data_IF_508304263292
#
_entry.id   IF_508304263292
#
_cell.length_a   1.000
_cell.length_b   1.000
_cell.length_c   1.000
_cell.angle_alpha   90.00
_cell.angle_beta   90.00
_cell.angle_gamma   90.00
#
_symmetry.space_group_name_H-M   'P 1'
#
loop_
_entity.id
_entity.type
_entity.pdbx_description
1 polymer ?
#
# COMPACT_ATOMS: atom_id res chain seq x y z
N UNK A 1 14.93 -8.43 -1.10
CA UNK A 1 14.46 -10.04 -1.21
C UNK A 1 13.22 -10.11 -0.04
N UNK A 2 12.54 -10.81 -0.48
CA UNK A 2 10.99 -11.57 0.75
C UNK A 2 11.46 -13.10 1.20
N UNK A 3 11.35 -12.76 2.42
CA UNK A 3 10.94 -14.40 3.01
C UNK A 3 9.68 -15.05 2.40
N UNK A 4 9.99 -16.79 2.87
CA UNK A 4 9.32 -17.40 2.60
C UNK A 4 7.53 -17.26 2.73
N UNK A 5 7.23 -16.42 3.88
CA UNK A 5 5.74 -16.02 4.44
C UNK A 5 5.66 -14.31 3.47
N UNK A 6 6.17 -14.39 2.44
CA UNK A 6 5.84 -12.80 2.19
C UNK A 6 6.40 -11.95 2.44
N UNK A 7 7.05 -11.81 3.84
CA UNK A 7 7.47 -10.62 4.45
C UNK A 7 8.72 -9.89 3.73
N UNK A 8 8.77 -8.59 3.64
CA UNK A 8 10.21 -8.00 3.26
C UNK A 8 11.36 -8.89 4.61
N UNK A 9 12.52 -8.52 3.92
CA UNK A 9 13.94 -9.46 4.79
C UNK A 9 14.37 -8.33 5.70
N UNK A 10 13.75 -7.20 5.47
CA UNK A 10 14.31 -5.90 6.36
C UNK A 10 13.09 -5.56 7.57
N UNK A 11 11.81 -6.68 7.57
CA UNK A 11 10.82 -7.03 8.50
C UNK A 11 11.26 -7.95 9.75
N UNK A 12 11.68 -6.74 10.86
CA UNK A 12 12.03 -7.39 12.34
C UNK A 12 10.88 -8.12 12.70
N UNK A 13 10.30 -9.43 12.62
CA UNK A 13 9.20 -9.94 13.53
C UNK A 13 9.23 -10.19 15.07
N UNK A 14 10.40 -9.75 15.43
CA UNK A 14 10.35 -9.94 17.34
C UNK A 14 9.78 -7.92 17.24
N UNK A 15 10.23 -7.37 17.12
CA UNK A 15 9.63 -5.51 16.80
C UNK A 15 8.71 -5.32 16.02
N UNK A 16 8.41 -6.02 15.28
CA UNK A 16 7.28 -5.94 14.01
C UNK A 16 7.46 -4.77 13.10
N UNK A 17 8.84 -4.27 13.32
CA UNK A 17 9.32 -3.10 12.58
C UNK A 17 10.38 -3.41 11.59
N UNK A 18 10.48 -2.25 10.74
CA UNK A 18 11.50 -2.43 9.44
C UNK A 18 12.89 -1.90 10.07
N UNK A 19 13.81 -2.53 10.47
CA UNK A 19 15.52 -2.19 10.47
C UNK A 19 15.95 -1.25 10.18
N UNK A 20 15.39 -0.77 9.25
CA UNK A 20 16.14 0.18 7.65
C UNK A 20 15.08 1.22 8.42
N UNK A 21 14.18 1.41 8.72
CA UNK A 21 13.19 3.23 8.70
C UNK A 21 12.74 3.04 10.14
N UNK A 22 13.29 3.69 10.70
CA UNK A 22 12.85 3.48 12.39
C UNK A 22 11.45 3.87 13.00
N UNK A 23 10.35 4.42 12.03
CA UNK A 23 8.81 5.07 11.96
C UNK A 23 8.09 3.90 10.82
N UNK A 24 7.51 3.16 11.16
CA UNK A 24 6.84 2.33 9.72
C UNK A 24 5.33 2.43 10.67
N UNK A 25 4.39 2.88 10.13
CA UNK A 25 3.18 2.27 10.77
C UNK A 25 2.57 1.02 10.10
N UNK A 26 1.87 0.33 11.15
CA UNK A 26 1.46 -1.29 11.01
C UNK A 26 1.19 -1.56 10.02
N UNK A 27 1.27 -0.72 8.97
CA UNK A 27 0.73 -1.22 7.21
C UNK A 27 2.10 -1.70 6.84
N UNK A 28 3.03 -2.36 7.21
CA UNK A 28 4.38 -2.37 6.36
C UNK A 28 4.43 -3.22 5.83
N UNK A 29 3.61 -4.35 5.68
CA UNK A 29 3.00 -5.46 5.09
C UNK A 29 2.86 -5.07 4.06
N UNK A 30 2.22 -3.70 3.23
CA UNK A 30 1.67 -3.07 1.76
C UNK A 30 3.17 -2.27 1.40
N UNK A 31 3.62 -1.81 1.86
CA UNK A 31 4.98 -1.33 1.19
C UNK A 31 5.38 -1.92 -0.01
N UNK A 32 6.18 -1.12 -0.99
CA UNK A 32 6.26 -0.22 -1.54
C UNK A 32 4.57 0.32 -2.39
N UNK A 33 3.56 -0.06 -2.28
CA UNK A 33 2.41 -0.59 -2.92
C UNK A 33 1.37 0.52 -1.95
N UNK A 34 0.77 1.92 -2.69
CA UNK A 34 0.54 2.59 -2.15
C UNK A 34 -1.07 3.12 -2.87
N UNK A 35 -2.25 3.75 -2.21
CA UNK A 35 -3.37 3.98 -2.74
C UNK A 35 -4.16 5.47 -2.28
N UNK A 36 -4.84 5.78 -3.78
CA UNK A 36 -5.96 6.71 -4.06
C UNK A 36 -7.32 6.53 -3.96
N UNK A 37 -8.25 7.06 -3.93
CA UNK A 37 -9.88 6.73 -3.79
C UNK A 37 -10.19 7.84 -4.70
N UNK A 38 -10.84 7.51 -5.98
CA UNK A 38 -11.33 8.56 -7.03
C UNK A 38 -13.18 8.27 -6.38
N UNK A 39 -13.34 9.54 -5.80
CA UNK A 39 -14.89 9.69 -5.40
C UNK A 39 -15.33 9.63 -6.67
N UNK A 40 -15.20 10.14 -7.49
CA UNK A 40 -16.03 10.62 -8.81
C UNK A 40 -16.25 9.34 -9.51
N UNK A 41 -15.37 8.51 -9.54
CA UNK A 41 -15.58 7.32 -10.09
C UNK A 41 -15.86 5.86 -9.51
N UNK A 42 -15.47 6.23 -8.55
CA UNK A 42 -16.11 5.14 -7.14
C UNK A 42 -14.89 4.36 -7.25
N UNK A 43 -13.59 4.15 -7.38
CA UNK A 43 -12.54 3.40 -7.18
C UNK A 43 -11.34 3.90 -6.63
N UNK A 44 -10.99 2.91 -5.88
CA UNK A 44 -9.50 3.20 -5.27
C UNK A 44 -8.56 2.53 -6.72
N UNK A 45 -7.81 3.29 -6.60
CA UNK A 45 -6.55 3.09 -7.30
C UNK A 45 -5.43 2.70 -6.39
N UNK A 46 -4.34 2.03 -6.90
CA UNK A 46 -3.38 1.35 -6.81
C UNK A 46 -1.83 1.96 -7.08
N UNK A 47 -1.15 2.20 -6.80
CA UNK A 47 0.08 2.72 -6.97
C UNK A 47 1.39 1.77 -6.64
N UNK A 48 1.95 1.76 -7.45
CA UNK A 48 3.91 1.11 -6.39
C UNK A 48 4.39 2.41 -6.55
N UNK A 49 5.61 2.88 -5.47
CA UNK A 49 6.09 3.92 -5.83
C UNK A 49 7.48 3.58 -6.16
N UNK A 50 8.66 4.75 -6.95
CA UNK A 50 9.31 4.19 -7.31
C UNK A 50 10.83 4.13 -6.48
N UNK A 51 11.27 3.01 -7.32
CA UNK A 51 12.51 2.56 -6.46
C UNK A 51 13.55 3.61 -5.71
N UNK A 52 13.85 4.97 -6.37
CA UNK A 52 14.12 5.73 -5.25
C UNK A 52 13.66 6.06 -3.84
N UNK A 53 12.14 5.67 -3.76
CA UNK A 53 11.33 6.17 -2.14
C UNK A 53 12.03 4.29 -1.98
N UNK A 54 11.89 3.31 -2.74
CA UNK A 54 11.74 2.16 -2.08
C UNK A 54 12.66 1.04 -2.72
N UNK A 55 14.09 0.41 -2.92
CA UNK A 55 14.54 -0.58 -3.47
C UNK A 55 13.36 -1.86 -3.66
N UNK A 56 12.80 -2.13 -2.76
CA UNK A 56 11.35 -3.26 -2.95
C UNK A 56 10.79 -2.76 -4.31
N UNK A 57 10.54 -1.54 -4.69
CA UNK A 57 9.58 -1.68 -5.51
C UNK A 57 10.52 -1.61 -7.04
N UNK A 58 11.83 -1.26 -7.01
CA UNK A 58 12.54 -2.00 -8.27
C UNK A 58 12.62 -3.51 -8.77
N UNK A 59 12.88 -3.81 -7.37
CA UNK A 59 12.05 -5.69 -7.68
C UNK A 59 10.84 -6.32 -8.26
N UNK A 60 10.03 -5.51 -7.74
CA UNK A 60 8.61 -5.74 -7.49
C UNK A 60 8.01 -5.47 -9.34
N UNK A 61 9.29 -3.94 -9.74
CA UNK A 61 8.48 -3.60 -11.07
C UNK A 61 9.20 -4.71 -11.94
N UNK A 62 10.08 -5.08 -11.76
CA UNK A 62 11.20 -5.84 -12.64
C UNK A 62 10.44 -7.46 -12.57
N UNK A 63 9.86 -7.86 -11.79
CA UNK A 63 9.24 -8.95 -11.31
C UNK A 63 7.91 -9.23 -11.11
N UNK A 64 6.89 -9.68 -12.08
CA UNK A 64 5.34 -9.36 -11.98
C UNK A 64 4.73 -9.90 -11.34
N UNK A 65 5.49 -11.50 -11.42
CA UNK A 65 5.10 -13.04 -10.41
C UNK A 65 5.29 -12.32 -9.17
N UNK A 66 6.25 -11.83 -8.84
CA UNK A 66 6.47 -11.66 -7.38
C UNK A 66 5.48 -10.32 -6.83
N UNK A 67 4.95 -9.10 -7.88
CA UNK A 67 4.12 -7.78 -7.90
C UNK A 67 3.22 -8.23 -7.48
N UNK A 68 2.39 -9.34 -8.58
CA UNK A 68 1.25 -9.90 -8.27
C UNK A 68 0.86 -10.48 -6.73
N UNK A 69 1.99 -11.59 -6.23
CA UNK A 69 1.87 -12.06 -4.83
C UNK A 69 1.65 -10.93 -3.91
N UNK A 70 2.92 -9.82 -3.65
CA UNK A 70 2.72 -8.73 -3.23
C UNK A 70 1.69 -7.90 -2.97
N UNK A 71 1.31 -7.96 -4.40
CA UNK A 71 -0.19 -7.07 -4.37
C UNK A 71 -1.53 -7.49 -3.63
N UNK A 72 -1.29 -8.67 -3.75
CA UNK A 72 -2.43 -9.44 -3.16
C UNK A 72 -2.79 -9.40 -1.77
N UNK A 73 -1.32 -9.23 -1.27
CA UNK A 73 -1.31 -9.23 0.82
C UNK A 73 -1.20 -7.57 0.68
N UNK A 74 -0.73 -6.72 0.32
CA UNK A 74 -1.08 -5.55 0.16
C UNK A 74 -2.31 -4.63 0.04
N UNK A 75 -3.13 -5.30 -1.01
CA UNK A 75 -4.82 -5.24 -1.35
C UNK A 75 -5.37 -5.60 0.02
N UNK A 76 -5.43 -6.73 0.56
CA UNK A 76 -6.16 -6.73 1.66
C UNK A 76 -5.92 -6.33 2.96
N UNK A 77 -4.58 -6.17 3.48
CA UNK A 77 -4.37 -5.16 4.68
C UNK A 77 -4.58 -3.39 4.34
N UNK A 78 -5.05 -2.86 2.52
CA UNK A 78 -5.10 -1.29 2.67
C UNK A 78 -6.49 -1.78 2.57
N UNK A 79 -7.28 -2.39 2.22
CA UNK A 79 -9.17 -2.58 2.42
C UNK A 79 -9.62 -2.65 3.77
N UNK A 80 -8.46 -3.62 4.43
CA UNK A 80 -8.94 -3.55 6.08
C UNK A 80 -8.78 -2.05 6.65
N UNK A 81 -7.72 -1.36 6.53
CA UNK A 81 -7.38 -0.14 6.85
C UNK A 81 -8.39 0.95 6.49
N UNK A 82 -8.81 0.90 5.04
CA UNK A 82 -9.70 1.88 4.69
C UNK A 82 -11.00 1.92 5.51
N UNK A 83 -11.44 0.43 5.65
CA UNK A 83 -12.64 0.08 6.15
C UNK A 83 -12.61 0.70 7.95
N UNK A 84 -11.70 0.48 8.59
CA UNK A 84 -11.62 0.89 9.75
C UNK A 84 -11.09 2.00 9.91
N UNK A 85 -10.75 3.19 9.16
CA UNK A 85 -10.35 4.39 9.30
C UNK A 85 -11.61 5.33 9.28
N UNK A 86 -11.74 6.25 10.29
CA UNK A 86 -12.57 6.98 10.77
C UNK A 86 -12.36 8.22 9.40
N UNK A 87 -13.62 8.45 8.88
CA UNK A 87 -13.40 9.97 7.85
C UNK A 87 -12.45 10.43 7.98
N UNK A 88 -12.59 11.79 9.12
CA UNK A 88 -11.39 12.59 9.11
C UNK A 88 -10.21 11.98 8.56
N UNK A 89 -9.74 10.78 9.35
CA UNK A 89 -8.56 10.26 8.89
C UNK A 89 -7.89 9.87 7.90
N UNK A 90 -9.58 9.45 7.28
CA UNK A 90 -9.26 8.76 5.63
C UNK A 90 -8.86 10.14 4.76
N UNK A 91 -10.01 10.91 4.88
CA UNK A 91 -9.75 12.10 4.05
C UNK A 91 -8.25 12.59 4.23
N UNK A 92 -7.34 12.86 5.53
CA UNK A 92 -6.54 12.99 5.67
C UNK A 92 -5.22 12.69 4.63
N UNK A 93 -5.42 11.16 4.76
CA UNK A 93 -4.68 10.45 4.16
C UNK A 93 -4.37 10.59 2.66
N UNK A 94 -5.84 11.04 1.92
CA UNK A 94 -6.22 11.09 0.64
C UNK A 94 -5.74 12.66 0.08
N UNK A 95 -5.26 13.56 1.43
CA UNK A 95 -4.84 14.45 0.42
C UNK A 95 -3.24 14.67 0.25
N UNK A 96 -2.33 13.64 0.75
CA UNK A 96 -0.90 13.71 0.61
C UNK A 96 -0.85 13.38 -0.85
N UNK A 97 -0.38 14.39 -1.45
CA UNK A 97 0.26 13.98 -3.07
C UNK A 97 1.84 12.80 -3.33
N UNK A 98 1.72 11.68 -3.65
CA UNK A 98 2.44 11.18 -3.79
C UNK A 98 3.51 10.65 -5.17
N UNK A 99 4.06 11.81 -5.77
CA UNK A 99 4.29 12.25 -6.75
C UNK A 99 5.15 11.85 -7.86
N UNK A 100 5.95 10.23 -6.45
CA UNK A 100 7.20 9.43 -7.15
C UNK A 100 6.13 8.40 -7.13
N UNK A 101 5.22 7.90 -7.78
CA UNK A 101 4.22 6.81 -8.12
C UNK A 101 3.73 6.57 -9.31
N UNK A 102 3.38 5.24 -9.37
CA UNK A 102 2.95 5.02 -10.92
C UNK A 102 1.29 3.81 -10.77
N UNK A 103 0.61 4.26 -11.64
CA UNK A 103 -0.64 3.16 -11.11
C UNK A 103 0.03 2.13 -11.69
N UNK A 104 -0.94 1.18 -10.91
CA UNK A 104 -0.73 -0.29 -11.19
C UNK A 104 -1.89 -0.92 -12.10
N UNK A 105 -3.31 -0.69 -11.16
CA UNK A 105 -4.31 -1.15 -11.19
C UNK A 105 -5.62 -0.35 -10.76
N UNK A 106 -6.69 -0.69 -10.55
CA UNK A 106 -7.93 -0.35 -10.39
C UNK A 106 -9.24 -0.99 -10.05
N UNK A 107 -9.85 -0.80 -9.37
CA UNK A 107 -10.92 -1.41 -8.87
C UNK A 107 -11.86 -0.79 -7.99
N UNK A 108 -13.38 -1.18 -7.93
CA UNK A 108 -14.67 -0.65 -7.64
C UNK A 108 -14.41 -0.73 -6.20
N UNK A 109 -14.74 0.63 -5.32
CA UNK A 109 -14.31 0.08 -3.75
C UNK A 109 -15.85 0.28 -3.51
N UNK A 110 -16.47 0.29 -1.69
CA UNK A 110 -17.60 0.11 -1.71
C UNK A 110 -17.78 1.08 -1.14
N UNK A 111 -19.66 1.61 -1.28
CA UNK A 111 -19.87 2.45 -0.92
C UNK A 111 -19.87 3.05 0.54
N UNK A 112 -19.72 1.94 1.53
CA UNK A 112 -19.84 2.58 2.66
C UNK A 112 -18.28 2.86 2.97
N UNK A 113 -17.12 2.71 2.21
CA UNK A 113 -15.80 3.87 2.07
C UNK A 113 -16.23 4.87 1.15
N UNK A 114 -16.81 5.19 0.14
CA UNK A 114 -17.12 6.24 -0.02
C UNK A 114 -18.10 7.34 0.03
N UNK A 115 -18.78 7.03 1.23
CA UNK A 115 -19.64 7.30 1.74
C UNK A 115 -18.45 8.34 3.20
N UNK A 116 -17.78 7.95 3.37
CA UNK A 116 -16.66 8.62 4.31
C UNK A 116 -15.68 10.01 3.21
N UNK A 117 -15.79 10.13 2.36
CA UNK A 117 -15.13 10.74 1.47
C UNK A 117 -16.19 12.02 1.20
#
# INVERSE_FOLDING_TARGET
RETADGYCTFYDKATRKCIIHPVKPETCVAGPITFDINAKTGKIEWYLKMEKICPLAGVLYRDKALLAKHFETARKEILQLVRELAPEALRTILKREEPDTFKIEEEEIENEVLSKL
#
